data_IF_381744705942
#
_entry.id   IF_381744705942
#
_cell.length_a   1.000
_cell.length_b   1.000
_cell.length_c   1.000
_cell.angle_alpha   90.00
_cell.angle_beta   90.00
_cell.angle_gamma   90.00
#
_symmetry.space_group_name_H-M   'P 1'
#
loop_
_entity.id
_entity.type
_entity.pdbx_description
1 polymer ?
#
# COMPACT_ATOMS: atom_id res chain seq x y z
N UNK A 1 -29.23 -9.05 -5.37
CA UNK A 1 -29.61 -7.63 -5.52
C UNK A 1 -30.73 -7.18 -4.99
N UNK A 2 -31.01 -6.46 -3.91
CA UNK A 2 -32.40 -5.94 -3.89
C UNK A 2 -32.67 -4.60 -4.69
N UNK A 3 -34.29 -4.22 -4.77
CA UNK A 3 -34.88 -3.34 -6.00
C UNK A 3 -34.07 -1.90 -5.42
N UNK A 4 -33.75 -1.87 -4.11
CA UNK A 4 -33.46 -0.56 -3.47
C UNK A 4 -31.98 -0.82 -4.02
N UNK A 5 -31.05 -1.58 -3.83
CA UNK A 5 -29.31 -1.77 -3.98
C UNK A 5 -29.38 -1.05 -5.35
N UNK A 6 -30.48 -1.71 -5.93
CA UNK A 6 -29.83 -1.36 -7.66
C UNK A 6 -30.38 0.09 -7.60
N UNK A 7 -31.33 0.89 -6.92
CA UNK A 7 -31.61 2.12 -7.31
C UNK A 7 -30.58 3.15 -6.65
N UNK A 8 -29.98 2.68 -5.45
CA UNK A 8 -29.46 3.00 -4.99
C UNK A 8 -27.91 3.48 -5.61
N UNK A 9 -27.39 2.36 -6.10
CA UNK A 9 -26.72 1.95 -7.27
C UNK A 9 -26.36 2.89 -8.60
N UNK A 10 -27.48 3.12 -9.25
CA UNK A 10 -27.84 4.18 -10.04
C UNK A 10 -27.70 5.38 -9.59
N UNK A 11 -28.46 5.85 -8.68
CA UNK A 11 -28.17 6.90 -7.82
C UNK A 11 -26.57 7.54 -7.58
N UNK A 12 -25.44 6.76 -7.48
CA UNK A 12 -24.02 6.82 -6.89
C UNK A 12 -23.59 6.72 -7.90
N UNK A 13 -23.90 5.55 -8.97
CA UNK A 13 -22.24 5.14 -10.71
C UNK A 13 -23.16 5.69 -11.70
N UNK A 14 -24.65 6.30 -11.58
CA UNK A 14 -25.50 6.82 -12.65
C UNK A 14 -25.17 5.74 -14.07
N UNK A 15 -26.05 5.92 -14.97
CA UNK A 15 -26.43 4.70 -16.15
C UNK A 15 -25.06 3.99 -16.71
N UNK A 16 -24.20 4.41 -16.40
CA UNK A 16 -22.80 3.91 -17.38
C UNK A 16 -22.23 3.50 -16.48
N UNK A 17 -22.24 3.64 -15.14
CA UNK A 17 -21.36 2.81 -14.07
C UNK A 17 -22.28 1.83 -13.31
N UNK A 18 -23.26 1.79 -13.76
CA UNK A 18 -23.98 0.30 -12.89
C UNK A 18 -24.48 -0.19 -14.43
N UNK A 19 -24.14 -0.06 -15.43
CA UNK A 19 -24.16 -0.95 -16.77
C UNK A 19 -22.84 -1.75 -16.75
N UNK A 20 -21.77 -1.02 -16.11
CA UNK A 20 -20.45 -1.31 -16.06
C UNK A 20 -20.20 -2.59 -14.91
N UNK A 21 -20.82 -2.01 -13.75
CA UNK A 21 -20.68 -3.04 -12.12
C UNK A 21 -21.67 -4.11 -12.61
N UNK A 22 -22.63 -4.25 -13.49
CA UNK A 22 -23.93 -5.42 -13.60
C UNK A 22 -22.84 -6.46 -14.63
N UNK A 23 -22.10 -5.88 -15.87
CA UNK A 23 -21.25 -6.59 -16.93
C UNK A 23 -19.92 -7.19 -15.45
N UNK A 24 -19.56 -6.51 -14.51
CA UNK A 24 -18.30 -6.64 -13.87
C UNK A 24 -18.69 -7.88 -13.23
N UNK A 25 -19.51 -8.00 -12.50
CA UNK A 25 -20.24 -9.18 -11.58
C UNK A 25 -20.85 -10.20 -12.50
N UNK A 26 -21.35 -10.14 -13.79
CA UNK A 26 -21.39 -11.45 -14.88
C UNK A 26 -20.10 -12.00 -15.32
N UNK A 27 -19.31 -11.32 -15.30
CA UNK A 27 -18.00 -11.60 -15.94
C UNK A 27 -17.05 -12.07 -14.61
N UNK A 28 -16.89 -11.52 -13.81
CA UNK A 28 -16.39 -12.62 -12.35
C UNK A 28 -17.40 -14.15 -11.99
N UNK A 29 -18.68 -14.19 -12.69
CA UNK A 29 -19.56 -15.24 -12.71
C UNK A 29 -18.68 -16.30 -13.99
N UNK A 30 -18.32 -15.64 -14.93
CA UNK A 30 -18.29 -17.05 -16.06
C UNK A 30 -16.53 -17.13 -15.87
N UNK A 31 -15.64 -16.86 -15.18
CA UNK A 31 -14.61 -17.49 -14.98
C UNK A 31 -13.28 -16.78 -15.78
N UNK A 32 -13.82 -16.33 -16.60
CA UNK A 32 -12.95 -15.67 -17.87
C UNK A 32 -11.84 -14.19 -17.56
N UNK A 33 -11.41 -13.94 -16.83
CA UNK A 33 -10.31 -13.13 -16.10
C UNK A 33 -9.44 -13.51 -15.47
N UNK A 34 -9.10 -15.03 -15.37
CA UNK A 34 -8.30 -15.45 -14.76
C UNK A 34 -7.13 -16.14 -15.87
N UNK A 35 -6.47 -14.69 -15.94
CA UNK A 35 -5.34 -15.11 -17.07
C UNK A 35 -4.28 -15.35 -15.65
N UNK A 36 -3.78 -16.32 -15.44
CA UNK A 36 -2.25 -16.64 -14.59
C UNK A 36 -1.50 -16.90 -15.36
N UNK A 37 -0.76 -15.88 -15.78
CA UNK A 37 0.46 -16.50 -16.10
C UNK A 37 1.34 -15.93 -15.17
N UNK A 38 1.88 -16.77 -14.40
CA UNK A 38 3.38 -16.63 -13.33
C UNK A 38 4.45 -16.05 -13.93
N UNK A 39 4.52 -14.34 -13.55
CA UNK A 39 5.58 -14.09 -14.35
C UNK A 39 6.88 -14.65 -13.83
N UNK A 40 7.80 -15.40 -14.68
CA UNK A 40 9.43 -15.80 -14.71
C UNK A 40 9.54 -14.50 -14.12
N UNK A 41 10.50 -14.48 -12.62
CA UNK A 41 10.99 -13.87 -11.45
C UNK A 41 11.75 -13.12 -13.18
N UNK A 42 11.92 -11.56 -12.94
CA UNK A 42 12.98 -10.71 -13.93
C UNK A 42 14.41 -11.40 -13.56
N UNK A 43 15.58 -11.47 -14.47
CA UNK A 43 16.95 -11.10 -14.52
C UNK A 43 17.29 -9.97 -13.20
N UNK A 44 17.14 -10.22 -12.04
CA UNK A 44 17.36 -8.80 -10.92
C UNK A 44 18.95 -8.60 -11.48
N UNK A 45 19.38 -7.77 -12.71
CA UNK A 45 20.22 -6.81 -12.41
C UNK A 45 20.43 -5.76 -11.30
N UNK A 46 21.25 -5.94 -10.76
CA UNK A 46 21.23 -4.58 -9.48
C UNK A 46 20.95 -3.76 -9.59
N UNK A 47 20.50 -2.99 -11.11
CA UNK A 47 19.96 -1.48 -11.54
C UNK A 47 19.01 -1.13 -10.92
N UNK A 48 17.91 -1.88 -10.68
CA UNK A 48 16.07 -1.11 -10.99
C UNK A 48 16.74 -0.44 -9.38
N UNK A 49 17.20 -0.89 -8.44
CA UNK A 49 17.05 -0.21 -6.59
C UNK A 49 17.71 0.72 -6.46
N UNK A 50 18.60 0.98 -7.53
CA UNK A 50 19.18 2.26 -7.30
C UNK A 50 18.29 3.62 -7.90
N UNK A 51 17.11 2.99 -8.48
CA UNK A 51 15.83 4.78 -8.32
C UNK A 51 15.24 4.44 -7.05
N UNK A 52 15.28 3.87 -6.13
CA UNK A 52 14.22 3.74 -4.42
C UNK A 52 15.12 5.24 -3.79
N UNK A 53 16.15 5.45 -4.27
CA UNK A 53 16.48 6.81 -3.59
C UNK A 53 16.07 7.15 -2.50
N UNK A 54 15.70 6.36 -1.41
CA UNK A 54 15.02 6.64 -0.19
C UNK A 54 16.68 7.61 0.62
N UNK A 55 16.69 8.19 1.67
CA UNK A 55 17.92 8.51 2.35
C UNK A 55 18.63 7.59 2.80
N UNK A 56 20.15 7.61 3.14
CA UNK A 56 21.12 6.67 3.98
C UNK A 56 20.38 6.46 5.31
N UNK A 57 19.58 5.18 5.43
CA UNK A 57 19.43 5.47 7.28
C UNK A 57 20.07 5.74 7.98
N UNK A 58 21.42 5.56 8.37
CA UNK A 58 22.28 5.54 9.19
C UNK A 58 22.51 7.32 9.44
N UNK A 59 22.84 7.55 8.02
CA UNK A 59 22.94 9.03 8.44
C UNK A 59 21.72 9.64 8.81
N UNK A 60 20.80 9.34 7.92
CA UNK A 60 19.17 9.75 8.73
C UNK A 60 18.86 9.71 10.35
N UNK A 61 18.92 8.51 10.77
CA UNK A 61 19.14 7.85 12.23
C UNK A 61 20.30 9.16 13.42
N UNK A 62 21.51 9.26 12.59
CA UNK A 62 22.09 10.62 13.04
C UNK A 62 21.64 11.74 13.20
N UNK A 63 20.98 12.43 12.03
CA UNK A 63 20.70 13.74 12.29
C UNK A 63 19.20 13.74 13.24
N UNK A 64 18.17 12.55 13.08
CA UNK A 64 17.18 12.49 13.59
C UNK A 64 17.01 12.13 15.31
N UNK A 65 17.96 11.60 15.87
CA UNK A 65 18.70 11.15 17.34
C UNK A 65 17.96 11.88 18.19
N UNK A 66 18.76 12.92 17.94
CA UNK A 66 18.74 14.54 18.96
C UNK A 66 16.99 14.55 19.06
N UNK A 67 16.66 14.89 17.97
CA UNK A 67 15.25 15.04 17.92
C UNK A 67 14.02 14.50 18.36
N UNK A 68 14.28 13.08 18.57
CA UNK A 68 13.27 11.79 18.69
C UNK A 68 13.72 11.33 20.60
N UNK A 69 12.62 11.83 21.41
CA UNK A 69 13.11 10.99 22.62
C UNK A 69 13.24 9.43 22.76
N UNK A 70 14.28 9.27 23.35
CA UNK A 70 14.99 8.11 23.83
C UNK A 70 13.20 7.03 24.00
N UNK A 71 12.41 7.11 24.89
CA UNK A 71 11.32 6.51 24.69
C UNK A 71 10.63 5.90 24.04
N UNK A 72 10.91 6.92 23.04
CA UNK A 72 9.82 6.49 21.45
C UNK A 72 10.82 5.85 20.41
N UNK A 73 12.12 5.82 20.67
CA UNK A 73 12.88 5.06 19.97
C UNK A 73 12.76 3.46 20.87
N UNK A 74 12.54 3.38 21.92
CA UNK A 74 12.48 1.91 22.79
C UNK A 74 11.19 1.35 22.45
N UNK A 75 10.15 2.21 21.78
CA UNK A 75 8.35 1.89 21.53
C UNK A 75 8.79 1.67 20.19
N UNK A 76 9.68 1.91 19.95
CA UNK A 76 9.69 1.27 18.46
C UNK A 76 10.43 0.37 18.40
N UNK A 77 11.60 0.26 19.02
CA UNK A 77 12.03 -1.33 18.87
C UNK A 77 11.07 -2.32 19.72
N UNK A 78 10.70 -2.20 20.68
CA UNK A 78 9.61 -2.80 21.18
C UNK A 78 8.61 -3.58 20.20
N UNK A 79 7.94 -2.72 19.30
CA UNK A 79 7.29 -2.71 18.37
C UNK A 79 7.39 -3.46 17.39
N UNK A 80 9.12 -3.32 16.63
CA UNK A 80 9.88 -4.30 15.56
C UNK A 80 9.79 -5.52 16.50
N UNK A 81 10.33 -5.60 18.06
CA UNK A 81 10.25 -6.94 18.57
C UNK A 81 9.26 -8.12 18.48
N UNK A 82 8.26 -7.41 19.23
CA UNK A 82 6.89 -8.07 19.38
C UNK A 82 6.39 -8.67 17.35
N UNK A 83 6.33 -8.00 16.71
CA UNK A 83 5.94 -8.91 15.08
C UNK A 83 7.08 -10.01 14.97
N UNK A 84 7.94 -10.46 15.80
CA UNK A 84 8.77 -11.78 15.10
C UNK A 84 8.05 -12.80 16.01
N UNK A 85 7.09 -12.05 16.81
CA UNK A 85 5.82 -13.19 17.94
C UNK A 85 4.66 -13.45 17.27
N UNK A 86 4.47 -12.20 15.98
CA UNK A 86 3.05 -12.68 15.24
C UNK A 86 2.50 -11.27 15.71
N UNK A 87 2.93 -10.64 16.80
CA UNK A 87 2.35 -9.61 17.27
C UNK A 87 2.56 -8.45 16.81
N UNK A 88 1.23 -8.06 15.59
CA UNK A 88 1.26 -6.80 15.16
C UNK A 88 0.72 -5.61 15.35
N UNK A 89 0.71 -4.56 15.36
CA UNK A 89 0.42 -3.49 15.21
C UNK A 89 -0.61 -3.09 13.97
N UNK A 90 -2.10 -2.84 14.52
CA UNK A 90 -3.24 -2.85 13.50
C UNK A 90 -3.92 -1.41 13.57
N UNK A 91 -3.59 -0.64 12.51
CA UNK A 91 -4.31 0.83 12.40
C UNK A 91 -3.90 1.89 13.19
N UNK A 92 -2.54 1.75 13.53
CA UNK A 92 -1.92 2.57 14.29
C UNK A 92 -1.89 2.44 15.84
N UNK A 93 -3.04 1.70 16.31
CA UNK A 93 -3.53 1.86 17.72
C UNK A 93 -3.85 0.39 18.97
N UNK A 94 -3.95 -0.71 18.14
CA UNK A 94 -3.89 -1.74 18.43
C UNK A 94 -2.74 -3.00 18.06
N UNK A 95 -2.88 -4.16 19.29
CA UNK A 95 -1.92 -5.49 18.35
C UNK A 95 -3.09 -6.08 18.49
N UNK A 96 -2.39 -6.97 17.64
CA UNK A 96 -3.43 -8.42 17.41
C UNK A 96 -2.57 -9.28 17.05
N UNK A 97 -2.95 -10.96 17.35
CA UNK A 97 -1.62 -11.94 17.43
C UNK A 97 -2.53 -12.67 16.28
N UNK A 98 -1.36 -12.37 14.90
CA UNK A 98 -1.86 -13.28 13.92
C UNK A 98 -1.35 -14.51 13.87
N UNK A 99 -0.41 -15.05 15.33
CA UNK A 99 0.67 -16.44 15.14
C UNK A 99 2.05 -16.09 14.72
N UNK A 100 3.08 -17.20 14.71
CA UNK A 100 3.83 -17.24 14.39
C UNK A 100 4.34 -18.93 14.17
N UNK A 101 3.88 -19.51 12.21
CA UNK A 101 3.79 -18.76 11.86
C UNK A 101 2.78 -17.03 10.83
N UNK A 102 2.52 -16.42 10.87
CA UNK A 102 1.35 -15.35 10.60
C UNK A 102 0.06 -16.36 9.86
N UNK A 103 -0.83 -16.25 10.51
CA UNK A 103 -2.00 -16.62 9.81
C UNK A 103 -2.85 -15.45 8.75
N UNK A 104 -2.59 -15.44 7.54
CA UNK A 104 -2.74 -13.86 6.85
C UNK A 104 -4.30 -14.10 6.09
N UNK A 105 -5.03 -15.49 6.68
CA UNK A 105 -6.42 -15.64 6.73
C UNK A 105 -7.09 -15.65 7.78
N UNK A 106 -6.48 -15.60 8.67
CA UNK A 106 -7.26 -15.97 10.20
C UNK A 106 -7.61 -13.79 10.44
N UNK A 107 -8.96 -13.86 11.02
CA UNK A 107 -9.48 -12.94 11.57
C UNK A 107 -8.94 -12.65 12.87
N UNK A 108 -7.99 -11.89 13.65
CA UNK A 108 -7.66 -11.68 14.74
C UNK A 108 -8.45 -11.44 15.80
N UNK A 109 -9.98 -11.19 15.61
CA UNK A 109 -10.72 -10.88 16.58
C UNK A 109 -11.83 -11.84 16.24
N UNK A 110 -12.29 -12.84 15.65
CA UNK A 110 -13.28 -13.66 15.56
C UNK A 110 -12.19 -14.86 15.68
N UNK A 111 -11.23 -14.98 15.24
CA UNK A 111 -10.40 -16.66 14.72
C UNK A 111 -10.80 -17.11 13.26
N UNK A 112 -11.88 -16.16 12.78
CA UNK A 112 -12.56 -17.32 11.83
C UNK A 112 -11.69 -16.68 10.44
N UNK A 113 -11.76 -17.87 9.53
CA UNK A 113 -11.15 -18.41 8.42
C UNK A 113 -11.59 -17.85 6.96
N UNK A 114 -10.71 -16.82 6.43
CA UNK A 114 -11.08 -16.83 4.39
C UNK A 114 -10.36 -17.81 4.05
N UNK A 115 -11.18 -18.05 3.10
CA UNK A 115 -10.61 -19.39 1.95
C UNK A 115 -9.55 -18.39 1.10
N UNK A 116 -8.36 -19.22 1.13
CA UNK A 116 -7.54 -18.61 0.45
C UNK A 116 -6.99 -19.01 -0.87
N UNK A 117 -7.88 -20.44 -1.27
CA UNK A 117 -8.33 -20.87 -2.94
C UNK A 117 -9.20 -20.41 -3.31
N UNK A 118 -9.95 -19.48 -2.62
CA UNK A 118 -11.39 -18.99 -3.33
C UNK A 118 -10.80 -17.98 -4.55
N UNK A 119 -11.41 -18.06 -5.80
CA UNK A 119 -11.05 -16.66 -6.52
C UNK A 119 -10.96 -15.39 -6.25
N UNK A 120 -10.05 -14.50 -6.29
CA UNK A 120 -9.89 -13.61 -5.44
C UNK A 120 -11.20 -12.61 -5.62
N UNK A 121 -12.29 -12.70 -6.78
CA UNK A 121 -13.54 -12.14 -7.04
C UNK A 121 -14.72 -12.81 -5.87
N UNK A 122 -14.59 -13.99 -5.45
CA UNK A 122 -15.96 -14.28 -4.99
C UNK A 122 -14.96 -14.41 -3.35
N UNK A 123 -13.77 -14.37 -3.30
CA UNK A 123 -13.19 -14.49 -1.62
C UNK A 123 -13.84 -13.93 -0.65
N UNK A 124 -14.28 -12.71 -0.92
CA UNK A 124 -15.18 -11.97 -0.08
C UNK A 124 -16.83 -12.04 -0.06
N UNK A 125 -17.09 -13.39 -1.05
CA UNK A 125 -18.81 -13.34 -0.45
C UNK A 125 -19.57 -13.94 0.61
N UNK A 126 -18.54 -14.85 1.20
CA UNK A 126 -18.92 -14.93 2.78
C UNK A 126 -17.79 -14.24 3.45
N UNK A 127 -18.79 -13.71 4.41
CA UNK A 127 -18.27 -12.78 5.42
C UNK A 127 -18.61 -13.34 6.82
N UNK A 128 -18.91 -14.77 7.16
CA UNK A 128 -18.68 -15.10 8.17
C UNK A 128 -17.65 -15.45 9.05
N UNK A 129 -16.42 -15.35 8.69
CA UNK A 129 -15.04 -14.90 9.17
C UNK A 129 -14.57 -13.18 9.75
N UNK A 130 -15.78 -12.44 9.38
CA UNK A 130 -15.69 -11.12 10.07
C UNK A 130 -15.93 -9.82 9.08
N UNK A 131 -15.21 -8.81 9.93
CA UNK A 131 -14.76 -7.62 8.71
C UNK A 131 -12.99 -8.25 7.91
N UNK A 132 -12.90 -8.09 6.97
CA UNK A 132 -12.10 -8.78 5.79
C UNK A 132 -10.76 -7.45 6.44
N UNK A 133 -10.82 -6.06 6.92
CA UNK A 133 -9.95 -4.89 6.99
C UNK A 133 -8.98 -5.72 8.19
N UNK A 134 -9.29 -6.42 8.73
CA UNK A 134 -8.76 -6.74 9.94
C UNK A 134 -7.29 -8.37 9.91
N UNK A 135 -7.75 -8.85 8.50
CA UNK A 135 -6.93 -9.33 8.27
C UNK A 135 -5.87 -9.12 6.69
N UNK A 136 -6.63 -7.72 5.88
CA UNK A 136 -6.13 -6.89 5.07
C UNK A 136 -4.74 -6.50 5.93
N UNK A 137 -5.21 -5.62 7.51
CA UNK A 137 -4.11 -4.84 8.11
C UNK A 137 -3.19 -5.43 7.90
N UNK A 138 -2.94 -6.81 8.39
CA UNK A 138 -1.35 -7.71 8.45
C UNK A 138 -0.88 -7.47 7.40
N UNK A 139 -1.62 -8.05 6.31
CA UNK A 139 -1.20 -7.85 5.07
C UNK A 139 -0.79 -6.69 4.06
N UNK A 140 -0.89 -5.13 4.23
CA UNK A 140 -0.07 -4.32 4.42
C UNK A 140 0.93 -4.08 4.88
N UNK A 141 1.68 -5.16 5.94
CA UNK A 141 2.71 -5.21 6.25
C UNK A 141 3.39 -4.01 7.34
N UNK A 142 2.29 -3.49 8.16
CA UNK A 142 2.50 -2.47 8.85
C UNK A 142 4.36 -2.45 9.62
N UNK A 143 3.96 -3.33 9.72
CA UNK A 143 5.31 -4.22 10.26
C UNK A 143 7.04 -4.00 9.61
N UNK A 144 6.75 -3.89 8.31
CA UNK A 144 7.89 -3.38 7.59
C UNK A 144 8.48 -2.35 7.73
N UNK A 145 7.86 -1.32 7.60
CA UNK A 145 8.19 -0.36 8.77
C UNK A 145 8.32 -0.25 9.69
N UNK A 146 8.19 -0.86 10.54
CA UNK A 146 8.23 -0.90 12.01
C UNK A 146 9.89 -1.45 12.31
N UNK A 147 9.94 -2.44 11.92
CA UNK A 147 11.42 -3.24 11.58
C UNK A 147 12.70 -2.46 10.57
N UNK A 148 12.28 -2.13 10.16
CA UNK A 148 13.18 -0.99 8.85
C UNK A 148 13.42 0.29 9.81
N UNK A 149 12.63 0.99 10.10
CA UNK A 149 12.81 1.95 10.73
C UNK A 149 13.21 1.48 12.61
N UNK A 150 13.14 0.61 12.70
CA UNK A 150 14.31 0.07 14.17
C UNK A 150 15.24 -0.26 14.05
N UNK A 151 15.52 -0.76 12.79
CA UNK A 151 16.92 -1.27 12.21
C UNK A 151 17.84 0.12 12.11
N UNK A 152 17.27 0.90 12.01
CA UNK A 152 17.56 2.36 11.09
C UNK A 152 18.56 2.73 12.57
N UNK A 153 17.42 3.12 13.96
CA UNK A 153 18.08 3.41 14.86
C UNK A 153 18.86 2.43 16.27
N UNK A 154 18.69 1.23 15.52
CA UNK A 154 19.29 -0.12 16.19
C UNK A 154 19.82 -1.31 15.55
N UNK A 155 21.07 -0.82 15.01
CA UNK A 155 22.15 -1.08 13.68
C UNK A 155 22.15 -2.84 14.03
N UNK A 156 22.46 -2.98 15.47
CA UNK A 156 23.09 -4.30 15.58
C UNK A 156 21.79 -5.41 15.35
N UNK A 157 20.78 -4.89 15.17
CA UNK A 157 19.66 -5.69 15.11
C UNK A 157 19.12 -6.00 13.51
N UNK A 158 20.00 -4.61 12.79
CA UNK A 158 19.42 -4.86 11.52
C UNK A 158 19.46 -6.45 11.23
N UNK A 159 20.20 -7.31 10.60
CA UNK A 159 20.50 -8.79 10.22
C UNK A 159 19.10 -9.33 11.26
N UNK A 160 18.65 -9.19 12.18
CA UNK A 160 17.88 -10.01 12.93
C UNK A 160 16.64 -9.90 12.35
N UNK A 161 15.99 -8.36 11.96
CA UNK A 161 15.11 -8.09 11.56
C UNK A 161 14.57 -7.77 9.70
N UNK A 162 15.95 -8.15 9.43
CA UNK A 162 15.92 -8.42 7.79
C UNK A 162 15.20 -10.02 7.91
N UNK A 163 16.25 -10.53 8.38
CA UNK A 163 16.00 -12.37 8.40
C UNK A 163 14.09 -12.44 8.48
N UNK A 164 13.77 -11.58 9.45
CA UNK A 164 12.79 -11.98 9.86
C UNK A 164 11.37 -11.46 8.95
N UNK A 165 11.66 -10.27 8.06
CA UNK A 165 10.77 -9.68 7.11
C UNK A 165 10.94 -10.57 5.78
N UNK A 166 12.14 -10.91 5.71
CA UNK A 166 11.91 -11.70 4.87
C UNK A 166 11.15 -13.11 4.39
N UNK A 167 11.63 -13.71 5.57
CA UNK A 167 10.93 -14.93 6.13
C UNK A 167 8.99 -14.60 5.93
N UNK A 168 8.60 -13.37 6.66
CA UNK A 168 7.05 -12.90 6.48
C UNK A 168 6.30 -13.02 4.95
N UNK A 169 7.58 -11.90 4.35
CA UNK A 169 7.25 -11.55 2.99
C UNK A 169 7.28 -13.33 1.94
N UNK A 170 8.43 -14.16 2.05
CA UNK A 170 8.03 -15.37 1.48
C UNK A 170 6.79 -16.00 1.89
N UNK A 171 6.73 -16.17 3.37
CA UNK A 171 5.69 -17.00 3.66
C UNK A 171 4.11 -16.20 3.55
N UNK A 172 3.93 -14.95 2.93
CA UNK A 172 3.00 -14.51 2.34
C UNK A 172 3.09 -14.65 1.04
N UNK A 173 3.74 -14.55 -0.07
CA UNK A 173 4.07 -15.27 -1.19
C UNK A 173 3.34 -16.50 -1.59
N UNK A 174 4.06 -17.61 -0.63
CA UNK A 174 3.86 -18.98 -1.02
C UNK A 174 2.02 -19.08 -0.18
N UNK A 175 1.61 -18.06 1.03
CA UNK A 175 0.35 -18.33 1.48
C UNK A 175 -0.86 -17.76 0.60
N UNK A 176 -0.28 -16.50 -0.69
CA UNK A 176 -1.13 -15.90 -1.10
C UNK A 176 -1.37 -15.75 -2.74
N UNK A 177 -1.61 -16.99 -3.45
CA UNK A 177 -1.60 -16.91 -4.86
C UNK A 177 -1.93 -16.33 -5.65
N UNK A 178 -1.06 -15.73 -6.69
CA UNK A 178 -1.91 -14.63 -7.57
C UNK A 178 -3.45 -14.89 -8.14
N UNK A 179 -4.19 -13.90 -7.44
CA UNK A 179 -5.74 -13.90 -8.23
C UNK A 179 -6.43 -15.23 -7.21
N UNK A 180 -5.96 -15.14 -5.95
CA UNK A 180 -6.83 -16.16 -5.41
C UNK A 180 -6.87 -15.58 -3.70
N UNK A 181 -7.47 -15.54 -2.86
CA UNK A 181 -8.05 -15.51 -1.76
C UNK A 181 -8.29 -13.66 -1.43
N UNK A 182 -8.13 -13.04 -0.08
CA UNK A 182 -8.96 -12.15 0.04
C UNK A 182 -8.11 -11.19 -0.28
N UNK A 183 -6.79 -11.08 -0.23
CA UNK A 183 -5.36 -10.27 -0.69
C UNK A 183 -5.27 -9.91 -1.75
N UNK A 184 -6.00 -10.74 -2.76
CA UNK A 184 -6.15 -9.79 -4.18
C UNK A 184 -7.12 -9.21 -4.55
N UNK A 185 -8.14 -9.07 -3.47
CA UNK A 185 -9.78 -8.30 -3.57
C UNK A 185 -9.64 -7.35 -4.00
N UNK A 186 -8.63 -6.43 -3.81
CA UNK A 186 -8.33 -4.95 -3.82
C UNK A 186 -6.79 -4.62 -4.18
N UNK A 187 -7.31 -3.84 -5.32
CA UNK A 187 -6.01 -3.31 -6.21
C UNK A 187 -5.44 -2.15 -5.37
N UNK A 188 -6.02 -1.61 -4.04
CA UNK A 188 -5.49 -0.52 -3.24
C UNK A 188 -4.36 -1.59 -2.10
N UNK A 189 -5.06 -2.60 -1.75
CA UNK A 189 -4.29 -3.68 -0.74
C UNK A 189 -3.02 -3.73 -1.16
N UNK A 190 -3.09 -3.95 -2.07
CA UNK A 190 -2.13 -4.60 -3.20
C UNK A 190 -0.94 -3.86 -3.73
N UNK A 191 -1.32 -2.76 -3.99
CA UNK A 191 -0.67 -1.61 -3.98
C UNK A 191 0.57 -1.15 -2.64
N UNK A 192 -0.82 -1.10 -1.29
CA UNK A 192 -0.24 -0.65 -0.10
C UNK A 192 1.19 -1.53 0.24
N UNK A 193 0.81 -2.83 -0.05
CA UNK A 193 1.72 -4.02 0.36
C UNK A 193 2.89 -3.89 -0.12
N UNK A 194 3.16 -3.81 -1.98
CA UNK A 194 4.13 -3.55 -2.26
C UNK A 194 5.24 -1.94 -2.33
N UNK A 195 4.21 -0.66 -1.45
CA UNK A 195 4.98 0.09 -0.79
C UNK A 195 5.63 -0.41 0.12
N UNK A 196 5.13 -0.84 0.93
CA UNK A 196 5.82 -1.24 2.24
C UNK A 196 7.02 -2.07 1.83
N UNK A 197 6.83 -2.79 1.29
CA UNK A 197 7.84 -3.72 0.83
C UNK A 197 9.22 -2.93 0.01
N UNK A 198 8.59 -2.41 -0.73
CA UNK A 198 9.67 -1.39 -1.35
C UNK A 198 10.31 -0.72 -0.43
N UNK A 199 9.62 0.19 0.47
CA UNK A 199 10.54 0.70 1.69
C UNK A 199 11.03 0.04 2.33
N UNK A 200 10.67 -1.11 2.86
CA UNK A 200 11.92 -1.39 3.63
C UNK A 200 12.61 -2.67 2.81
N UNK A 201 12.37 -3.05 1.69
CA UNK A 201 13.82 -3.36 0.46
C UNK A 201 14.93 -2.69 0.11
N UNK A 202 14.44 -1.24 0.60
CA UNK A 202 15.70 -0.13 0.44
C UNK A 202 16.18 -0.13 1.53
N UNK A 203 15.94 0.66 2.96
CA UNK A 203 16.18 0.98 4.02
C UNK A 203 16.46 -0.21 4.64
N UNK A 204 16.33 -1.72 4.40
CA UNK A 204 16.46 -2.30 5.40
C UNK A 204 17.20 -3.94 4.57
N UNK A 205 16.51 -4.57 3.94
CA UNK A 205 17.20 -5.69 3.06
C UNK A 205 18.54 -5.80 2.16
N UNK A 206 18.61 -4.70 1.00
CA UNK A 206 19.82 -4.57 0.67
C UNK A 206 20.40 -4.03 1.38
N UNK A 207 20.41 -3.78 2.70
CA UNK A 207 21.32 -3.92 3.50
C UNK A 207 22.20 -4.42 4.52
N UNK A 208 21.51 -5.58 4.19
CA UNK A 208 21.94 -6.68 5.28
C UNK A 208 22.49 -8.49 4.70
N UNK A 209 23.02 -9.15 4.97
CA UNK A 209 23.04 -10.52 4.25
C UNK A 209 21.77 -11.17 4.42
N UNK A 210 20.84 -10.60 5.40
CA UNK A 210 20.13 -11.15 5.76
C UNK A 210 18.64 -11.13 4.92
N UNK A 211 18.90 -10.20 3.90
CA UNK A 211 17.81 -9.65 3.33
C UNK A 211 18.10 -9.52 1.67
N UNK A 212 19.25 -9.95 1.12
CA UNK A 212 19.28 -9.84 -0.10
C UNK A 212 18.79 -10.88 -1.34
N UNK A 213 18.46 -11.72 -0.34
CA UNK A 213 17.66 -13.17 -1.74
C UNK A 213 15.67 -12.29 -1.56
N UNK A 214 15.29 -11.36 -1.07
CA UNK A 214 14.04 -10.86 -0.76
C UNK A 214 13.88 -10.28 -1.84
N UNK A 215 14.77 -9.81 -2.44
CA UNK A 215 14.84 -8.77 -3.83
C UNK A 215 13.94 -9.43 -5.08
N UNK A 216 14.31 -10.70 -5.55
CA UNK A 216 14.08 -11.47 -5.98
C UNK A 216 12.18 -11.68 -6.40
N UNK A 217 12.38 -11.84 -4.76
CA UNK A 217 10.62 -11.93 -4.79
C UNK A 217 9.67 -10.62 -4.52
N UNK A 218 10.34 -9.72 -4.54
CA UNK A 218 9.98 -8.44 -4.31
C UNK A 218 9.62 -7.91 -5.84
N UNK A 219 10.70 -7.94 -6.27
CA UNK A 219 10.64 -7.25 -7.88
C UNK A 219 9.63 -8.57 -8.83
N UNK A 220 9.51 -9.82 -8.63
CA UNK A 220 7.93 -10.69 -9.19
C UNK A 220 6.71 -10.37 -8.38
N UNK A 221 6.80 -10.00 -7.66
CA UNK A 221 5.69 -9.47 -6.61
C UNK A 221 5.00 -7.73 -7.31
N UNK A 222 5.87 -7.17 -7.49
CA UNK A 222 5.52 -5.81 -8.24
C UNK A 222 5.08 -6.08 -9.54
N UNK A 223 5.93 -6.66 -10.52
CA UNK A 223 5.40 -7.10 -11.84
C UNK A 223 3.86 -8.09 -11.65
N UNK A 224 3.55 -9.02 -10.77
CA UNK A 224 2.25 -9.65 -10.90
C UNK A 224 1.25 -8.44 -10.50
N UNK A 225 1.92 -7.67 -8.80
CA UNK A 225 0.64 -6.92 -8.76
C UNK A 225 0.32 -5.63 -9.41
N UNK A 226 1.12 -5.11 -10.70
CA UNK A 226 0.73 -4.32 -11.37
C UNK A 226 0.13 -4.36 -12.37
N UNK A 227 0.03 -6.22 -13.14
CA UNK A 227 -0.61 -6.65 -13.60
C UNK A 227 -1.82 -7.40 -13.40
N UNK A 228 -2.26 -7.30 -12.33
CA UNK A 228 -3.38 -7.51 -11.11
C UNK A 228 -4.17 -6.06 -11.33
N UNK A 229 -3.75 -5.18 -10.92
CA UNK A 229 -4.29 -3.86 -10.66
C UNK A 229 -4.55 -3.30 -11.69
N UNK A 230 -3.75 -3.27 -13.07
CA UNK A 230 -3.88 -3.06 -14.05
C UNK A 230 -5.54 -3.82 -14.90
N UNK A 231 -5.25 -4.85 -14.56
CA UNK A 231 -6.51 -5.32 -15.20
C UNK A 231 -7.97 -5.01 -14.83
N UNK A 232 -7.89 -5.02 -13.55
CA UNK A 232 -8.78 -4.40 -12.55
C UNK A 232 -9.51 -3.05 -12.07
N UNK A 233 -8.39 -1.91 -12.84
CA UNK A 233 -8.59 -0.33 -12.51
C UNK A 233 -9.88 0.25 -12.56
N UNK A 234 -9.95 0.07 -14.33
CA UNK A 234 -11.78 0.02 -14.32
C UNK A 234 -12.69 0.42 -12.52
N UNK A 235 -12.40 -0.86 -12.38
CA UNK A 235 -13.18 -1.09 -10.85
C UNK A 235 -13.21 0.03 -9.93
N UNK A 236 -12.00 0.35 -9.75
CA UNK A 236 -11.44 1.62 -8.95
C UNK A 236 -12.23 2.85 -10.05
N UNK A 237 -11.68 2.48 -11.14
CA UNK A 237 -12.16 3.87 -11.43
C UNK A 237 -13.39 4.26 -11.66
N UNK A 238 -14.26 3.51 -12.15
CA UNK A 238 -15.85 3.30 -12.62
C UNK A 238 -16.69 3.52 -11.24
N UNK A 239 -16.58 2.14 -9.98
CA UNK A 239 -17.16 2.11 -9.61
C UNK A 239 -17.18 1.96 -8.28
N UNK A 240 -16.11 2.78 -7.65
CA UNK A 240 -15.35 2.83 -6.26
C UNK A 240 -14.66 4.46 -6.34
N UNK A 241 -14.98 5.25 -6.57
CA UNK A 241 -14.21 6.42 -7.17
C UNK A 241 -13.79 7.15 -6.40
N UNK A 242 -12.74 7.03 -5.94
CA UNK A 242 -12.25 7.52 -4.54
C UNK A 242 -10.56 7.18 -4.18
N UNK A 243 -9.92 6.79 -3.11
CA UNK A 243 -8.80 6.98 -2.44
C UNK A 243 -8.55 5.68 -3.41
N UNK A 244 -8.80 4.38 -3.35
CA UNK A 244 -8.58 3.29 -4.66
C UNK A 244 -7.97 3.20 -5.46
N UNK A 245 -8.63 4.60 -6.03
CA UNK A 245 -8.05 5.18 -7.73
C UNK A 245 -6.33 5.61 -7.55
N UNK A 246 -6.57 6.22 -6.61
CA UNK A 246 -5.23 7.28 -6.20
C UNK A 246 -4.17 5.97 -5.66
N UNK A 247 -4.35 5.26 -4.90
CA UNK A 247 -3.59 4.44 -4.61
C UNK A 247 -3.24 3.02 -5.92
N UNK A 248 -4.39 3.05 -6.33
CA UNK A 248 -3.58 1.87 -7.44
C UNK A 248 -3.35 2.66 -8.76
N UNK A 249 -3.29 3.41 -9.06
CA UNK A 249 -2.60 4.24 -9.54
C UNK A 249 -0.89 5.11 -9.79
N UNK A 250 -0.99 5.10 -8.48
CA UNK A 250 0.28 5.23 -7.25
C UNK A 250 1.16 3.53 -8.03
N UNK A 251 0.60 2.39 -7.30
CA UNK A 251 1.15 1.69 -7.82
C UNK A 251 1.72 1.12 -9.04
N UNK A 252 0.58 1.45 -9.92
CA UNK A 252 1.14 1.49 -11.08
C UNK A 252 2.03 2.27 -11.87
N UNK A 253 2.38 3.74 -11.18
CA UNK A 253 3.00 4.12 -11.48
C UNK A 253 4.78 4.00 -10.74
N UNK A 254 4.86 3.60 -9.64
CA UNK A 254 6.38 2.93 -8.50
C UNK A 254 6.48 1.72 -9.22
N UNK A 255 5.27 0.92 -9.70
CA UNK A 255 6.46 -0.44 -10.28
C UNK A 255 6.86 -0.07 -12.08
N UNK A 256 6.08 0.73 -12.74
CA UNK A 256 6.70 1.46 -14.09
C UNK A 256 7.92 2.09 -13.60
N UNK A 257 8.13 2.90 -12.52
CA UNK A 257 9.73 3.63 -12.74
C UNK A 257 10.31 2.69 -12.44
N UNK A 258 10.23 1.28 -11.70
CA UNK A 258 11.06 0.61 -10.88
C UNK A 258 11.65 -0.20 -11.72
N UNK A 259 10.47 -1.22 -11.99
CA UNK A 259 10.83 -2.33 -13.21
C UNK A 259 10.88 -2.09 -14.76
N UNK A 260 11.73 -0.67 -15.19
CA UNK A 260 12.11 -0.74 -16.60
C UNK A 260 12.07 -1.68 -17.63
N UNK A 261 12.88 -2.83 -17.46
CA UNK A 261 13.54 -3.41 -18.19
C UNK A 261 12.02 -4.81 -18.40
N UNK A 262 11.09 -4.58 -17.78
CA UNK A 262 9.69 -5.20 -18.36
C UNK A 262 8.94 -5.05 -18.95
N UNK A 263 8.40 -5.26 -20.18
CA UNK A 263 7.41 -5.07 -21.51
C UNK A 263 6.61 -3.83 -21.20
N UNK A 264 5.76 -4.24 -19.74
CA UNK A 264 4.56 -3.58 -19.70
C UNK A 264 4.88 -2.08 -19.12
N UNK A 265 6.45 -2.06 -18.45
CA UNK A 265 6.63 -1.22 -17.24
C UNK A 265 6.70 0.70 -17.77
N UNK A 266 7.04 0.86 -19.20
CA UNK A 266 6.39 2.18 -19.95
C UNK A 266 5.03 2.50 -19.61
N UNK A 267 4.38 1.56 -19.78
CA UNK A 267 3.03 1.34 -19.77
C UNK A 267 2.21 1.93 -18.16
N UNK A 268 2.46 0.95 -17.69
CA UNK A 268 2.15 1.33 -16.01
C UNK A 268 2.53 2.37 -15.65
N UNK A 269 4.05 2.98 -16.02
CA UNK A 269 4.46 4.26 -15.74
C UNK A 269 3.48 5.32 -16.22
N UNK A 270 3.02 5.50 -17.24
CA UNK A 270 2.38 6.43 -18.17
C UNK A 270 0.77 6.20 -17.81
N UNK A 271 0.43 5.18 -17.61
CA UNK A 271 -0.97 5.10 -16.93
C UNK A 271 -1.19 6.11 -16.06
N UNK A 272 0.03 5.60 -14.77
CA UNK A 272 -0.38 5.55 -13.31
C UNK A 272 -0.48 7.18 -12.67
N UNK A 273 0.73 7.99 -14.04
CA UNK A 273 1.14 9.30 -14.00
C UNK A 273 -0.40 9.76 -14.70
N UNK A 274 -0.45 9.55 -15.76
CA UNK A 274 -1.92 10.21 -16.25
C UNK A 274 -3.12 10.20 -15.45
N UNK A 275 -3.00 9.44 -14.85
CA UNK A 275 -4.52 9.03 -13.71
C UNK A 275 -4.23 9.95 -12.51
N UNK A 276 -2.80 10.09 -11.84
CA UNK A 276 -2.83 10.69 -10.85
C UNK A 276 -2.69 12.91 -11.56
N UNK A 277 -2.44 12.50 -12.55
CA UNK A 277 -2.59 14.22 -13.10
C UNK A 277 -3.75 14.28 -13.10
N UNK A 278 -5.06 13.29 -13.86
CA UNK A 278 -6.68 13.70 -13.60
C UNK A 278 -7.10 14.00 -12.44
N UNK A 279 -6.92 13.28 -11.73
CA UNK A 279 -7.55 12.92 -10.10
C UNK A 279 -7.07 14.31 -9.34
N UNK A 280 -5.96 14.68 -9.72
CA UNK A 280 -5.38 16.05 -9.15
C UNK A 280 -6.47 17.19 -8.93
N UNK A 281 -6.81 17.50 -10.43
CA UNK A 281 -8.06 18.39 -10.11
C UNK A 281 -9.68 17.53 -9.79
N UNK A 282 -10.00 16.45 -10.27
CA UNK A 282 -11.00 15.86 -9.93
C UNK A 282 -11.51 16.12 -8.59
N UNK A 283 -10.24 15.05 -7.51
CA UNK A 283 -10.51 14.50 -6.36
C UNK A 283 -10.05 15.69 -5.31
N UNK A 284 -9.55 16.80 -5.17
CA UNK A 284 -9.47 18.00 -5.04
C UNK A 284 -10.04 19.25 -5.25
N UNK A 285 -10.55 19.44 -4.44
CA UNK A 285 -11.49 21.18 -4.55
C UNK A 285 -10.65 22.22 -5.11
N UNK A 286 -11.73 23.21 -5.60
CA UNK A 286 -10.93 24.56 -5.72
C UNK A 286 -10.40 25.08 -3.90
N UNK A 287 -11.31 25.08 -2.99
CA UNK A 287 -11.01 25.22 -1.56
C UNK A 287 -10.13 24.09 -1.08
N UNK A 288 -9.59 22.91 -1.73
CA UNK A 288 -8.45 22.27 -0.80
C UNK A 288 -9.11 21.15 -0.21
N UNK A 289 -10.56 21.06 -0.24
CA UNK A 289 -10.83 19.94 0.19
C UNK A 289 -10.73 18.78 -0.54
N UNK A 290 -10.91 17.43 -0.03
CA UNK A 290 -11.11 16.02 -0.72
C UNK A 290 -12.03 15.42 -0.83
N UNK A 291 -12.38 15.06 -2.01
CA UNK A 291 -13.55 14.05 -2.03
C UNK A 291 -14.30 13.82 -1.35
N UNK A 292 -13.72 12.50 -0.66
CA UNK A 292 -14.06 11.88 0.19
C UNK A 292 -14.55 12.45 1.81
N UNK A 293 -14.59 13.84 2.04
CA UNK A 293 -14.96 14.61 2.84
C UNK A 293 -14.41 14.00 4.35
N UNK A 294 -13.21 13.71 4.68
CA UNK A 294 -12.79 12.96 5.63
C UNK A 294 -11.64 13.19 5.78
N UNK A 295 -10.69 13.95 6.67
CA UNK A 295 -9.02 14.10 7.16
C UNK A 295 -8.42 13.17 7.08
N UNK A 296 -8.77 12.03 7.36
CA UNK A 296 -7.88 10.71 7.62
C UNK A 296 -7.78 10.16 6.20
N UNK A 297 -9.04 10.09 5.21
CA UNK A 297 -8.75 9.81 3.68
C UNK A 297 -7.87 11.20 2.68
N UNK A 298 -8.40 12.11 3.25
CA UNK A 298 -7.75 13.62 2.64
C UNK A 298 -5.80 13.22 2.55
N UNK A 299 -5.88 12.37 4.03
CA UNK A 299 -4.20 12.18 4.38
C UNK A 299 -3.49 11.49 3.88
N UNK A 300 -4.52 10.62 3.28
CA UNK A 300 -3.97 9.04 2.67
C UNK A 300 -3.63 9.69 1.12
N UNK A 301 -4.86 10.42 0.66
CA UNK A 301 -4.62 11.10 -1.04
C UNK A 301 -3.11 11.56 -0.84
N UNK A 302 -3.17 12.69 -0.12
CA UNK A 302 -2.02 13.54 -0.11
C UNK A 302 -0.75 12.41 -0.13
N UNK A 303 -0.31 11.25 1.27
CA UNK A 303 0.64 10.49 1.23
C UNK A 303 0.55 9.92 -0.36
N UNK A 304 -0.29 9.57 -0.78
CA UNK A 304 -0.01 8.49 -2.48
C UNK A 304 0.80 9.63 -2.92
N UNK A 305 0.42 11.15 -3.65
CA UNK A 305 0.75 11.46 -4.09
C UNK A 305 2.47 11.98 -3.45
N UNK A 306 2.37 12.23 -2.02
CA UNK A 306 4.19 12.24 -1.35
C UNK A 306 5.14 10.72 -2.19
N UNK A 307 4.30 9.81 -2.12
CA UNK A 307 5.43 8.69 -2.47
C UNK A 307 5.39 8.84 -4.27
N UNK A 308 4.38 9.31 -4.94
CA UNK A 308 4.36 9.75 -6.53
C UNK A 308 5.35 10.98 -6.84
N UNK A 309 5.64 11.39 -5.83
CA UNK A 309 6.41 12.59 -6.36
C UNK A 309 8.15 11.73 -5.97
N UNK A 310 8.41 11.39 -5.12
CA UNK A 310 9.17 10.52 -4.43
C UNK A 310 10.11 9.99 -6.07
N UNK A 311 9.21 9.16 -6.73
CA UNK A 311 9.21 8.35 -7.62
C UNK A 311 9.43 8.92 -9.19
N UNK A 312 8.39 9.95 -8.89
CA UNK A 312 8.66 10.98 -10.19
C UNK A 312 10.67 11.47 -10.33
N UNK A 313 10.58 12.00 -9.01
CA UNK A 313 12.01 12.64 -8.83
C UNK A 313 13.37 11.52 -9.02
N UNK A 314 13.28 10.44 -8.71
CA UNK A 314 14.09 9.32 -8.90
C UNK A 314 14.31 9.31 -10.65
N UNK A 315 13.51 9.46 -10.80
CA UNK A 315 13.56 9.36 -12.77
C UNK A 315 14.22 11.16 -13.30
N UNK A 316 14.41 11.40 -12.03
CA UNK A 316 15.05 13.16 -12.68
C UNK A 316 14.01 14.26 -12.83
N UNK A 317 12.84 13.45 -12.88
CA UNK A 317 11.40 14.48 -13.40
C UNK A 317 10.76 15.27 -12.19
N UNK A 318 9.21 15.68 -12.42
CA UNK A 318 8.46 16.79 -11.79
C UNK A 318 7.24 16.43 -11.87
N UNK A 319 6.40 16.07 -10.87
CA UNK A 319 5.02 16.38 -11.27
C UNK A 319 4.69 17.45 -12.17
N UNK A 320 3.60 17.64 -12.61
CA UNK A 320 2.79 18.31 -13.05
C UNK A 320 2.01 19.58 -12.48
N UNK A 321 2.34 21.10 -13.14
CA UNK A 321 2.08 22.35 -12.27
C UNK A 321 0.45 21.75 -11.40
N UNK A 322 -0.31 21.01 -12.28
CA UNK A 322 -1.44 20.77 -12.02
C UNK A 322 -1.32 19.90 -10.88
N UNK A 323 -1.01 18.81 -10.61
CA UNK A 323 -0.79 18.06 -9.36
C UNK A 323 -0.31 19.00 -8.52
N UNK A 324 1.03 19.66 -8.21
CA UNK A 324 1.51 20.82 -7.15
C UNK A 324 0.51 21.66 -6.73
N UNK A 325 -0.42 22.12 -7.71
CA UNK A 325 -1.63 23.46 -7.38
C UNK A 325 -2.36 22.70 -6.34
N UNK A 326 -2.98 21.36 -6.49
CA UNK A 326 -3.66 20.81 -5.58
C UNK A 326 -3.01 19.93 -4.33
N UNK A 327 -2.21 19.42 -4.32
CA UNK A 327 -1.12 19.44 -3.36
C UNK A 327 -1.05 20.96 -2.30
N UNK A 328 -1.01 21.84 -2.72
CA UNK A 328 -0.58 23.15 -2.51
C UNK A 328 -1.90 23.34 -1.42
N UNK A 329 -2.95 23.73 -2.16
CA UNK A 329 -4.14 24.28 -1.55
C UNK A 329 -4.76 23.05 -0.85
N UNK A 330 -4.77 21.99 -1.14
CA UNK A 330 -5.01 20.63 -0.41
C UNK A 330 -4.67 20.72 0.86
N UNK A 331 -3.01 21.13 1.16
CA UNK A 331 -2.37 21.35 2.35
C UNK A 331 -2.51 22.95 2.98
N UNK A 332 -3.01 23.61 2.87
CA UNK A 332 -3.32 25.14 3.12
C UNK A 332 -4.96 24.64 4.16
N UNK A 333 -5.48 23.79 3.42
CA UNK A 333 -7.02 23.26 3.83
C UNK A 333 -6.83 22.41 5.17
N UNK A 334 -6.04 21.21 5.48
CA UNK A 334 -5.40 20.62 6.14
C UNK A 334 -5.09 21.35 7.38
N UNK A 335 -4.33 22.33 7.33
CA UNK A 335 -3.09 23.18 8.16
C UNK A 335 -4.80 24.21 8.86
N UNK A 336 -5.57 24.99 7.80
CA UNK A 336 -6.64 25.80 8.48
C UNK A 336 -7.79 24.99 9.31
N UNK A 337 -7.77 23.43 9.24
CA UNK A 337 -8.43 22.55 9.84
C UNK A 337 -7.84 21.74 11.30
N UNK A 338 -6.67 22.19 11.44
CA UNK A 338 -6.25 21.81 12.75
C UNK A 338 -6.20 22.38 13.72
N UNK A 339 -6.80 21.85 15.05
CA UNK A 339 -7.05 22.46 16.67
C UNK A 339 -5.64 23.03 16.86
N UNK A 340 -5.57 24.15 16.99
CA UNK A 340 -4.57 24.96 17.84
C UNK A 340 -3.72 24.03 18.56
N UNK A 341 -4.62 23.32 19.46
CA UNK A 341 -3.93 22.47 20.22
C UNK A 341 -3.11 21.37 19.92
N UNK A 342 -3.36 20.73 18.84
CA UNK A 342 -2.85 19.63 18.40
C UNK A 342 -1.60 19.80 17.51
N UNK A 343 -1.01 20.81 17.47
CA UNK A 343 0.72 21.71 16.94
C UNK A 343 1.31 22.33 18.36
N UNK A 344 0.25 21.79 19.61
CA UNK A 344 0.78 22.72 20.84
C UNK A 344 1.70 21.93 22.03
N UNK A 345 1.62 20.24 21.56
CA UNK A 345 2.47 19.78 22.75
C UNK A 345 4.22 20.55 23.04
N UNK A 346 4.51 21.56 22.10
CA UNK A 346 5.39 22.45 21.82
C UNK A 346 5.42 23.48 22.40
N UNK A 347 4.36 23.51 23.25
CA UNK A 347 3.82 24.92 23.51
C UNK A 347 3.60 24.94 25.47
N UNK A 348 3.80 24.06 26.41
CA UNK A 348 3.64 23.53 27.71
C UNK A 348 5.15 23.55 28.41
N UNK A 349 6.09 24.61 28.00
CA UNK A 349 7.01 24.54 28.56
C UNK A 349 7.91 25.99 28.76
N UNK A 350 6.86 26.72 29.22
CA UNK A 350 7.24 28.05 29.83
C UNK A 350 6.84 28.44 31.19
#
# INVERSE_FOLDING_TARGET
>A
MSVRDAMQELAELGPRGTLFRVGWELRGRTGLTMTVKGAAPPETGEEWTHRLQLEDPIALARALRPRIPAYDLERLRTRADLAGTGRIRCFGRWFADFGNPIEWHRSPLTGGMWDAQAPWFRALADERPGDVKLCWEVARFPHAYELARAATFFPDRAERYAALLARHIEHFIESNPVGFGIHWASGQEVGFRLLAWVFALDVLLLRTKAGAHAERAVAAALVEGARHIEQHLDYARIAVYNNHLLSEALALFAVGVLQQDDPDAARWRDLGRRILDQEAERQFYPDGGYIQQSHNYHRVALQDYLWAYAFARSLGDRPSDVWLRALDRSLDFLVAHQNDAAGSERARAR
#
